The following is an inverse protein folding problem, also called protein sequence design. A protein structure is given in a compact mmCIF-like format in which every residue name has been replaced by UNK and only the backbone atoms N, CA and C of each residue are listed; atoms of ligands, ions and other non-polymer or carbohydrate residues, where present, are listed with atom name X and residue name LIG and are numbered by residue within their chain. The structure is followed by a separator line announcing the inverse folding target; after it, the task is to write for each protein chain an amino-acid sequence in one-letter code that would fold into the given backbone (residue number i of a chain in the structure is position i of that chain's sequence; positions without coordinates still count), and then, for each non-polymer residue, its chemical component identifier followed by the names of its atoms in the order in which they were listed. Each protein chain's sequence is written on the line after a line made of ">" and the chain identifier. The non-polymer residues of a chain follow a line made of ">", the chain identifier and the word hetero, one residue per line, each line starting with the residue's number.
data_IF_526869138951
#
_entry.id   IF_526869138951
#
_cell.length_a   1.000
_cell.length_b   1.000
_cell.length_c   1.000
_cell.angle_alpha   90.00
_cell.angle_beta   90.00
_cell.angle_gamma   90.00
#
_symmetry.space_group_name_H-M   'P 1'
#
loop_
_entity.id
_entity.type
_entity.pdbx_description
1 polymer ?
#
# COMPACT_ATOMS: atom_id res chain seq x y z
N UNK A 1 5.57 -7.78 26.64
CA UNK A 1 5.83 -9.37 25.72
C UNK A 1 6.71 -8.93 24.64
N UNK A 2 8.10 -9.32 24.89
CA UNK A 2 8.85 -9.32 23.43
C UNK A 2 8.41 -10.08 22.15
N UNK A 3 8.29 -8.83 21.31
CA UNK A 3 8.13 -10.14 19.97
C UNK A 3 9.24 -10.99 19.18
N UNK A 4 8.62 -12.51 19.40
CA UNK A 4 9.90 -13.28 19.32
C UNK A 4 9.89 -13.64 17.78
N UNK A 5 9.83 -12.71 17.39
CA UNK A 5 9.77 -12.34 15.48
C UNK A 5 9.57 -11.58 14.69
N UNK A 6 10.19 -10.54 14.83
CA UNK A 6 9.06 -8.79 13.90
C UNK A 6 9.22 -9.41 12.52
N UNK A 7 8.53 -8.36 11.99
CA UNK A 7 8.02 -8.71 10.80
C UNK A 7 7.53 -9.86 10.03
N UNK A 8 6.69 -10.38 10.67
CA UNK A 8 6.47 -12.04 10.66
C UNK A 8 7.03 -12.94 10.59
N UNK A 9 8.46 -13.02 11.25
CA UNK A 9 9.35 -13.84 10.94
C UNK A 9 10.38 -14.23 10.19
N UNK A 10 10.51 -12.99 9.58
CA UNK A 10 11.61 -12.97 8.73
C UNK A 10 13.03 -12.98 9.25
N UNK A 11 13.94 -13.55 8.76
CA UNK A 11 13.85 -14.42 7.62
C UNK A 11 13.96 -15.98 7.81
N UNK A 12 13.13 -16.95 6.71
CA UNK A 12 12.30 -16.23 5.62
C UNK A 12 10.80 -15.99 6.40
N UNK A 13 9.96 -14.91 6.30
CA UNK A 13 8.85 -14.45 6.84
C UNK A 13 7.64 -16.01 6.29
N UNK A 14 6.78 -15.97 7.52
CA UNK A 14 5.72 -16.69 7.20
C UNK A 14 4.54 -16.04 7.82
N UNK A 15 3.93 -15.25 7.27
CA UNK A 15 2.90 -14.55 8.16
C UNK A 15 1.73 -15.80 8.45
N UNK A 16 1.61 -16.30 7.81
CA UNK A 16 0.52 -17.49 8.04
C UNK A 16 0.77 -17.98 9.67
N UNK A 17 1.91 -18.74 10.02
CA UNK A 17 2.46 -19.23 10.93
C UNK A 17 3.00 -18.32 11.85
N UNK A 18 2.94 -17.36 11.28
CA UNK A 18 3.26 -16.22 12.84
C UNK A 18 1.85 -15.76 13.17
N UNK A 19 0.94 -15.59 12.69
CA UNK A 19 -0.51 -15.00 13.32
C UNK A 19 -0.88 -16.08 14.04
N UNK A 20 -0.85 -17.37 13.50
CA UNK A 20 -1.06 -18.66 13.91
C UNK A 20 -0.75 -18.53 15.47
N UNK A 21 0.62 -18.44 15.36
CA UNK A 21 1.19 -18.42 16.59
C UNK A 21 0.86 -17.72 17.79
N UNK A 22 0.70 -16.31 16.91
CA UNK A 22 0.37 -15.24 17.89
C UNK A 22 -1.21 -15.21 19.07
N UNK A 23 -1.93 -15.64 17.98
CA UNK A 23 -3.12 -16.23 18.29
C UNK A 23 -3.34 -17.00 19.17
N UNK A 24 -2.31 -18.07 18.85
CA UNK A 24 -2.37 -19.34 19.95
C UNK A 24 -1.73 -18.68 21.59
N UNK A 25 -0.91 -17.88 21.55
CA UNK A 25 -0.30 -17.28 21.97
C UNK A 25 -1.40 -16.22 23.39
N UNK A 26 -1.99 -15.27 22.45
CA UNK A 26 -2.84 -14.65 22.98
C UNK A 26 -4.15 -15.44 23.37
N UNK A 27 -4.52 -16.54 23.05
CA UNK A 27 -5.37 -17.12 24.23
C UNK A 27 -4.69 -17.58 25.05
N UNK A 28 -3.94 -18.35 25.19
CA UNK A 28 -3.05 -19.32 26.31
C UNK A 28 -2.64 -18.29 27.31
N UNK A 29 -2.58 -16.88 27.25
CA UNK A 29 -2.23 -15.70 28.25
C UNK A 29 -3.09 -14.96 29.00
N UNK A 30 -3.94 -15.01 28.01
CA UNK A 30 -5.64 -14.56 28.50
C UNK A 30 -5.77 -14.46 29.87
N UNK A 31 -6.17 -13.41 30.78
CA UNK A 31 -6.53 -13.82 32.34
C UNK A 31 -8.11 -14.39 31.85
N UNK A 32 -8.99 -14.64 30.93
CA UNK A 32 -10.45 -15.33 30.48
C UNK A 32 -9.96 -16.95 30.93
N UNK A 33 -8.41 -17.19 31.39
CA UNK A 33 -7.87 -18.58 31.94
C UNK A 33 -8.38 -19.30 33.26
N UNK A 34 -8.91 -18.14 34.06
CA UNK A 34 -9.18 -18.41 35.14
C UNK A 34 -10.96 -19.38 35.27
N UNK A 35 -11.70 -18.31 35.11
CA UNK A 35 -13.46 -18.71 35.17
C UNK A 35 -14.02 -20.07 34.23
N UNK A 36 -12.89 -20.27 33.11
CA UNK A 36 -13.18 -20.60 31.69
C UNK A 36 -13.00 -21.65 30.90
N UNK A 37 -11.89 -22.20 31.22
CA UNK A 37 -11.08 -23.10 31.84
C UNK A 37 -11.62 -24.55 30.60
N UNK A 38 -12.72 -24.48 30.81
CA UNK A 38 -13.95 -25.80 30.00
C UNK A 38 -14.40 -25.45 28.76
N UNK A 39 -14.15 -24.14 28.52
CA UNK A 39 -15.20 -23.54 27.23
C UNK A 39 -14.28 -22.77 26.55
N UNK A 40 -12.78 -23.10 26.51
CA UNK A 40 -11.73 -22.58 25.71
C UNK A 40 -11.57 -23.82 24.72
N UNK A 41 -10.84 -22.85 23.19
CA UNK A 41 -10.41 -24.15 22.39
C UNK A 41 -9.29 -24.87 23.19
N UNK A 42 -9.66 -25.85 22.52
CA UNK A 42 -8.02 -26.64 22.91
C UNK A 42 -6.76 -25.86 21.75
N UNK A 43 -5.25 -26.20 21.86
CA UNK A 43 -4.72 -25.89 20.99
C UNK A 43 -4.53 -26.15 19.54
N UNK A 44 -5.36 -27.38 19.69
CA UNK A 44 -5.31 -28.36 18.24
C UNK A 44 -6.40 -27.43 17.36
N UNK A 45 -7.95 -27.24 18.07
CA UNK A 45 -8.74 -26.24 17.40
C UNK A 45 -8.19 -24.79 17.65
N UNK A 46 -7.89 -24.29 18.09
CA UNK A 46 -6.97 -23.06 17.95
C UNK A 46 -6.10 -23.00 16.54
N UNK A 47 -5.18 -23.65 16.66
CA UNK A 47 -4.62 -23.75 15.32
C UNK A 47 -5.29 -24.42 14.27
N UNK A 48 -6.32 -25.12 14.03
CA UNK A 48 -6.92 -25.76 12.92
C UNK A 48 -7.80 -25.29 12.49
N UNK A 49 -8.61 -25.00 13.17
CA UNK A 49 -10.07 -23.78 13.45
C UNK A 49 -10.30 -22.46 13.33
N UNK A 50 -9.54 -22.26 14.47
CA UNK A 50 -9.63 -20.93 15.27
C UNK A 50 -9.06 -20.04 14.11
N UNK A 51 -7.74 -19.71 14.51
CA UNK A 51 -6.86 -19.18 14.01
C UNK A 51 -6.94 -19.14 11.97
N UNK A 52 -7.17 -20.54 11.48
CA UNK A 52 -7.37 -20.02 10.29
C UNK A 52 -9.14 -18.87 9.68
N UNK A 53 -9.91 -19.20 10.88
CA UNK A 53 -11.18 -18.86 9.99
C UNK A 53 -10.39 -17.20 10.46
N UNK A 54 -10.72 -16.86 11.80
CA UNK A 54 -10.03 -15.27 11.94
C UNK A 54 -8.83 -15.16 10.61
N UNK A 55 -8.11 -15.69 10.47
CA UNK A 55 -6.96 -15.41 9.32
C UNK A 55 -8.08 -15.50 7.62
N UNK A 56 -8.74 -16.00 7.46
CA UNK A 56 -9.92 -15.70 6.58
C UNK A 56 -10.68 -14.56 6.55
N UNK A 57 -11.31 -14.15 7.84
CA UNK A 57 -11.84 -13.10 8.10
C UNK A 57 -11.21 -11.92 7.90
N UNK A 58 -10.10 -11.79 8.23
CA UNK A 58 -9.01 -10.75 7.76
C UNK A 58 -8.54 -10.43 6.39
N UNK A 59 -8.64 -11.65 5.51
CA UNK A 59 -8.55 -11.66 3.97
C UNK A 59 -9.65 -11.20 3.17
N UNK A 60 -10.44 -10.69 3.93
CA UNK A 60 -12.23 -10.28 3.05
C UNK A 60 -12.66 -8.87 3.47
N UNK A 61 -13.39 -8.52 2.48
CA UNK A 61 -14.24 -7.55 2.68
C UNK A 61 -14.86 -7.38 4.05
N UNK A 62 -15.70 -8.66 5.31
CA UNK A 62 -16.16 -8.53 5.90
C UNK A 62 -15.05 -8.00 7.34
N UNK A 63 -14.16 -7.71 7.11
CA UNK A 63 -13.38 -7.17 8.33
C UNK A 63 -13.02 -5.48 7.86
N UNK A 64 -13.14 -5.06 7.02
CA UNK A 64 -13.03 -3.77 6.58
C UNK A 64 -14.32 -2.86 5.89
N UNK A 65 -13.78 -2.01 5.98
CA UNK A 65 -14.67 -1.09 5.31
C UNK A 65 -13.83 0.01 4.06
N UNK A 66 -13.94 0.31 2.72
CA UNK A 66 -13.73 1.55 2.41
C UNK A 66 -14.27 2.83 2.70
N UNK A 67 -12.85 3.82 2.92
CA UNK A 67 -13.45 4.59 2.84
C UNK A 67 -14.04 5.96 1.88
N UNK A 68 -14.97 6.97 2.35
CA UNK A 68 -15.59 7.46 1.19
C UNK A 68 -15.14 7.86 -0.12
N UNK A 69 -14.17 8.66 0.36
CA UNK A 69 -13.47 9.17 -0.54
C UNK A 69 -12.26 8.41 -1.21
N UNK A 70 -11.84 7.09 -0.98
CA UNK A 70 -11.22 5.50 -1.94
C UNK A 70 -11.94 6.11 -3.01
N UNK A 71 -12.98 5.39 -3.89
CA UNK A 71 -13.85 5.32 -4.97
C UNK A 71 -13.40 6.65 -6.15
N UNK A 72 -13.95 7.77 -5.14
CA UNK A 72 -13.62 8.92 -6.02
C UNK A 72 -12.36 8.99 -6.50
N UNK A 73 -11.27 9.03 -5.48
CA UNK A 73 -9.91 9.17 -5.63
C UNK A 73 -9.29 8.16 -6.66
N UNK A 74 -9.72 6.84 -6.63
CA UNK A 74 -9.13 6.09 -7.88
C UNK A 74 -9.83 6.40 -9.40
N UNK A 75 -11.04 7.06 -9.18
CA UNK A 75 -11.60 7.36 -10.45
C UNK A 75 -10.82 8.74 -11.28
N UNK A 76 -10.71 9.70 -9.89
CA UNK A 76 -9.68 10.43 -10.61
C UNK A 76 -8.33 11.07 -10.69
N UNK A 77 -7.76 9.71 -10.58
CA UNK A 77 -6.15 9.17 -10.58
C UNK A 77 -6.27 8.38 -12.12
N UNK A 78 -7.43 7.90 -12.00
CA UNK A 78 -7.64 7.61 -13.82
C UNK A 78 -7.87 8.64 -14.38
N UNK A 79 -8.82 9.33 -14.13
CA UNK A 79 -9.06 10.02 -14.99
C UNK A 79 -7.66 10.96 -15.17
N UNK A 80 -7.15 11.61 -14.68
CA UNK A 80 -5.81 12.15 -14.59
C UNK A 80 -5.01 11.29 -15.17
N UNK A 81 -4.97 10.14 -15.40
CA UNK A 81 -3.30 9.53 -15.98
C UNK A 81 -4.02 9.17 -17.25
N UNK A 82 -5.53 9.56 -17.63
CA UNK A 82 -5.83 9.52 -19.34
C UNK A 82 -5.77 10.86 -19.96
N UNK A 83 -5.81 11.76 -18.95
CA UNK A 83 -5.54 13.53 -18.96
C UNK A 83 -3.71 13.40 -19.48
N UNK A 84 -3.28 12.87 -19.01
CA UNK A 84 -1.37 12.86 -19.35
C UNK A 84 -1.31 12.24 -20.80
N UNK A 85 -0.11 12.90 -21.36
CA UNK A 85 0.48 12.74 -22.78
C UNK A 85 1.18 11.60 -22.41
N UNK A 86 1.48 10.45 -23.54
CA UNK A 86 2.00 9.33 -23.52
C UNK A 86 3.26 9.12 -22.53
N UNK A 87 4.35 10.69 -23.10
CA UNK A 87 5.74 10.97 -22.47
C UNK A 87 5.75 10.70 -21.07
N UNK A 88 4.44 11.17 -20.33
CA UNK A 88 4.01 11.53 -18.99
C UNK A 88 3.49 9.81 -18.74
N UNK A 89 4.20 9.24 -17.71
CA UNK A 89 3.34 7.77 -16.94
C UNK A 89 3.05 8.43 -15.43
N UNK A 90 2.46 7.99 -15.39
CA UNK A 90 1.99 7.95 -13.27
C UNK A 90 1.67 6.99 -13.19
N UNK A 91 2.91 5.85 -12.03
CA UNK A 91 2.29 4.58 -11.19
C UNK A 91 2.13 5.25 -10.19
N UNK A 92 1.04 3.46 -10.32
CA UNK A 92 0.73 4.02 -8.25
C UNK A 92 0.94 2.48 -7.82
N UNK A 93 1.17 2.71 -6.63
CA UNK A 93 1.97 1.56 -6.11
C UNK A 93 1.38 0.92 -4.78
N UNK A 94 1.03 0.79 -4.60
CA UNK A 94 0.71 -0.11 -2.79
C UNK A 94 1.74 -0.52 -1.67
N UNK A 95 2.31 0.14 -0.62
CA UNK A 95 3.47 -0.15 0.09
C UNK A 95 2.79 -0.12 1.52
N UNK A 96 2.95 -1.14 2.18
CA UNK A 96 2.42 -1.16 3.56
C UNK A 96 3.39 -2.58 4.21
N UNK A 97 3.18 -2.38 5.39
CA UNK A 97 3.39 -3.38 7.03
C UNK A 97 2.99 -4.56 6.87
N UNK A 98 1.76 -4.34 6.48
CA UNK A 98 0.68 -5.77 6.54
C UNK A 98 1.15 -6.23 5.76
N UNK A 99 0.82 -7.95 5.75
CA UNK A 99 0.83 -8.89 5.18
C UNK A 99 -0.25 -9.01 3.82
N UNK A 100 0.11 -10.37 2.93
CA UNK A 100 -0.30 -9.49 1.30
C UNK A 100 -1.86 -10.27 1.56
N UNK A 101 -2.31 -10.70 2.44
CA UNK A 101 -3.53 -10.92 2.71
C UNK A 101 -4.80 -9.50 2.88
N UNK A 102 -4.37 -8.79 2.86
CA UNK A 102 -4.62 -7.58 2.40
C UNK A 102 -5.13 -7.14 1.43
N UNK A 103 -4.94 -7.43 0.31
CA UNK A 103 -4.41 -7.86 -1.67
C UNK A 103 -6.19 -8.21 -1.37
N UNK A 104 -6.56 -9.11 -0.97
CA UNK A 104 -7.85 -10.28 -0.96
C UNK A 104 -9.03 -9.68 -0.50
N UNK A 105 -8.64 -9.10 0.60
CA UNK A 105 -9.79 -8.10 1.39
C UNK A 105 -10.22 -6.68 0.28
N UNK A 106 -9.08 -6.09 -0.11
CA UNK A 106 -9.04 -5.31 -1.16
C UNK A 106 -9.75 -5.01 -2.42
N UNK A 107 -9.18 -6.69 -2.90
CA UNK A 107 -10.21 -6.83 -3.86
C UNK A 107 -11.82 -7.20 -3.92
N UNK A 108 -12.16 -7.67 -2.92
CA UNK A 108 -13.20 -7.88 -2.80
C UNK A 108 -13.97 -6.59 -2.20
N UNK A 109 -13.84 -5.67 -1.86
CA UNK A 109 -14.12 -4.24 -1.26
C UNK A 109 -13.92 -3.78 -2.96
N UNK A 110 -13.45 -3.64 -3.71
CA UNK A 110 -13.79 -2.63 -4.87
C UNK A 110 -14.37 -3.44 -6.20
N UNK A 111 -14.88 -4.83 -5.75
CA UNK A 111 -15.72 -5.51 -6.54
C UNK A 111 -17.08 -5.34 -5.79
N UNK A 112 -17.42 -4.64 -4.21
CA UNK A 112 -18.31 -4.58 -4.18
C UNK A 112 -18.89 -2.83 -4.37
N UNK A 113 -17.76 -2.50 -4.84
CA UNK A 113 -17.86 -0.71 -4.82
C UNK A 113 -18.27 -0.83 -6.61
N UNK A 114 -18.01 -1.92 -7.01
CA UNK A 114 -18.60 -1.50 -8.41
C UNK A 114 -19.58 -2.88 -9.07
N UNK A 115 -20.06 -3.15 -7.98
CA UNK A 115 -21.22 -4.07 -8.44
C UNK A 115 -22.37 -3.05 -8.36
N UNK A 116 -23.32 -3.09 -9.63
CA UNK A 116 -24.33 -1.94 -9.90
C UNK A 116 -23.47 -1.70 -11.43
N UNK A 117 -22.40 -1.62 -12.05
CA UNK A 117 -21.90 -1.53 -13.42
C UNK A 117 -21.89 0.38 -13.61
N UNK A 118 -22.02 0.84 -12.40
CA UNK A 118 -21.65 2.49 -12.01
C UNK A 118 -20.39 2.88 -12.16
N UNK A 119 -19.09 1.95 -11.54
CA UNK A 119 -17.73 2.31 -11.41
C UNK A 119 -17.17 0.99 -11.88
N UNK A 120 -16.26 1.59 -13.30
CA UNK A 120 -15.87 0.61 -13.60
C UNK A 120 -14.57 -0.05 -12.81
N UNK A 121 -13.49 -1.43 -13.28
CA UNK A 121 -12.82 -1.72 -12.84
C UNK A 121 -11.89 -1.25 -12.36
N UNK A 122 -11.20 -0.95 -10.94
CA UNK A 122 -10.37 0.09 -10.52
C UNK A 122 -9.33 -1.05 -9.72
N UNK A 123 -9.19 -2.09 -9.68
CA UNK A 123 -8.10 -2.99 -9.13
C UNK A 123 -6.71 -3.34 -10.52
N UNK A 124 -7.10 -3.00 -11.48
CA UNK A 124 -5.55 -2.63 -12.44
C UNK A 124 -5.13 -1.89 -12.28
N UNK A 125 -5.16 -0.40 -11.70
CA UNK A 125 -4.84 0.78 -11.12
C UNK A 125 -3.89 0.31 -9.96
N UNK A 126 -4.29 -0.66 -8.94
CA UNK A 126 -3.36 -0.77 -8.00
C UNK A 126 -2.56 -2.21 -8.16
N UNK A 127 -2.15 -2.72 -9.58
CA UNK A 127 -1.68 -3.75 -9.64
C UNK A 127 -2.37 -4.88 -9.05
N UNK A 128 -3.22 -5.24 -8.89
CA UNK A 128 -4.40 -6.04 -8.50
C UNK A 128 -5.27 -7.08 -9.80
N UNK A 129 -4.58 -8.01 -10.18
CA UNK A 129 -5.13 -8.60 -11.55
C UNK A 129 -6.29 -9.98 -10.79
N UNK A 130 -7.16 -10.02 -11.24
CA UNK A 130 -8.14 -11.41 -11.40
C UNK A 130 -7.49 -12.46 -12.10
N UNK A 131 -7.20 -13.62 -11.03
CA UNK A 131 -6.85 -15.09 -11.58
C UNK A 131 -8.05 -15.41 -13.01
N UNK A 132 -8.67 -14.76 -13.63
CA UNK A 132 -9.68 -15.14 -14.84
C UNK A 132 -8.95 -14.30 -15.70
N UNK A 133 -8.32 -13.30 -15.40
CA UNK A 133 -7.63 -12.71 -16.99
C UNK A 133 -6.34 -13.05 -17.46
N UNK A 134 -6.18 -14.64 -17.90
CA UNK A 134 -5.37 -14.92 -19.07
C UNK A 134 -5.81 -13.91 -20.32
N UNK A 135 -5.14 -12.91 -20.62
CA UNK A 135 -5.16 -12.78 -22.18
C UNK A 135 -6.02 -11.09 -22.68
N UNK A 136 -6.43 -10.23 -21.35
CA UNK A 136 -6.47 -9.07 -22.05
C UNK A 136 -5.49 -8.20 -22.53
N UNK A 137 -4.90 -7.69 -23.30
CA UNK A 137 -4.28 -6.99 -23.55
C UNK A 137 -4.35 -5.54 -22.08
N UNK A 138 -2.76 -5.22 -21.78
CA UNK A 138 -2.44 -4.66 -21.06
C UNK A 138 -3.36 -3.41 -20.59
N UNK A 139 -4.25 -3.17 -19.82
CA UNK A 139 -4.52 -1.61 -19.53
C UNK A 139 -3.26 -0.90 -19.42
N UNK A 140 -2.80 -0.10 -20.12
CA UNK A 140 -1.83 0.78 -20.64
C UNK A 140 -1.27 1.31 -19.64
N UNK A 141 -2.18 1.62 -18.42
CA UNK A 141 -2.00 1.94 -17.08
C UNK A 141 -0.96 1.32 -16.47
N UNK A 142 0.43 1.75 -16.84
CA UNK A 142 1.30 1.64 -15.77
C UNK A 142 0.71 1.52 -14.03
N UNK A 143 0.70 0.30 -14.05
CA UNK A 143 0.52 -0.03 -12.08
C UNK A 143 1.53 -1.05 -11.82
N UNK A 144 2.05 -0.78 -10.55
CA UNK A 144 2.97 -1.67 -9.76
C UNK A 144 2.42 -2.93 -8.91
N UNK A 145 2.86 -3.80 -8.96
CA UNK A 145 2.56 -4.83 -7.79
C UNK A 145 3.03 -4.00 -6.21
N UNK A 146 1.68 -4.67 -5.61
CA UNK A 146 1.68 -4.29 -3.77
C UNK A 146 3.20 -4.51 -3.95
N UNK A 147 3.73 -3.65 -2.61
CA UNK A 147 4.73 -4.31 -2.00
C UNK A 147 4.74 -4.23 -0.40
N UNK A 148 4.79 -5.51 0.26
CA UNK A 148 5.13 -5.45 1.92
C UNK A 148 6.80 -5.97 2.04
N UNK A 149 6.20 -4.95 3.67
CA UNK A 149 7.88 -5.23 4.33
C UNK A 149 8.41 -6.78 4.25
N UNK A 150 7.23 -7.43 4.91
CA UNK A 150 7.71 -8.98 4.99
C UNK A 150 8.49 -9.44 3.42
N UNK A 151 7.97 -9.31 3.03
CA UNK A 151 8.71 -9.85 1.21
C UNK A 151 10.00 -9.09 1.01
N UNK A 152 10.25 -7.56 1.58
CA UNK A 152 11.18 -6.57 1.27
C UNK A 152 12.30 -7.04 2.55
N UNK A 153 11.75 -7.52 3.58
CA UNK A 153 13.03 -7.24 4.82
C UNK A 153 13.29 -6.53 5.59
N UNK A 154 12.04 -5.33 5.12
CA UNK A 154 12.32 -3.79 5.80
C UNK A 154 10.70 -3.71 6.26
N UNK A 155 10.77 -2.86 7.29
CA UNK A 155 9.50 -2.53 7.54
C UNK A 155 9.27 -0.66 7.94
N UNK A 156 8.44 -0.42 7.45
CA UNK A 156 8.59 1.29 8.15
C UNK A 156 8.84 2.16 9.25
N UNK A 157 9.64 3.43 9.45
CA UNK A 157 10.36 3.91 8.58
C UNK A 157 11.64 3.87 8.17
N UNK A 158 11.80 2.71 8.25
CA UNK A 158 13.32 1.97 7.95
C UNK A 158 13.38 3.00 6.13
N UNK A 159 14.25 3.64 5.46
CA UNK A 159 14.69 4.45 4.36
C UNK A 159 14.30 3.18 3.12
N UNK A 160 15.16 1.66 3.11
CA UNK A 160 14.92 0.96 2.51
C UNK A 160 13.89 0.22 2.13
N UNK A 161 12.73 0.35 3.24
CA UNK A 161 11.77 0.07 2.40
C UNK A 161 11.08 1.06 1.72
N UNK A 162 11.36 2.22 1.41
CA UNK A 162 10.53 3.11 0.78
C UNK A 162 11.48 3.39 -0.46
N UNK A 163 13.20 2.73 -0.47
CA UNK A 163 13.63 2.97 -1.36
C UNK A 163 13.07 1.67 -2.34
N UNK A 164 13.12 0.62 -1.88
CA UNK A 164 13.07 -0.25 -2.44
C UNK A 164 11.56 -0.92 -3.06
N UNK A 165 10.55 0.17 -2.01
CA UNK A 165 8.96 0.28 -3.17
C UNK A 165 9.20 0.89 -4.28
N UNK A 166 9.85 1.94 -4.04
CA UNK A 166 9.86 3.04 -5.25
C UNK A 166 10.12 2.47 -6.74
N UNK A 167 12.03 1.64 -6.58
CA UNK A 167 12.75 0.99 -7.58
C UNK A 167 11.84 -0.02 -8.51
N UNK A 168 10.96 -0.75 -7.54
CA UNK A 168 10.07 -1.78 -7.87
C UNK A 168 8.98 -1.29 -8.23
N UNK A 169 8.37 0.05 -8.28
CA UNK A 169 7.49 0.82 -8.32
C UNK A 169 7.56 1.28 -10.03
N UNK A 170 8.59 1.50 -10.11
CA UNK A 170 9.59 2.30 -11.39
C UNK A 170 10.60 1.26 -11.59
N UNK A 171 10.32 0.30 -12.22
CA UNK A 171 11.76 -0.71 -12.92
C UNK A 171 12.34 0.37 -13.83
N UNK A 172 13.84 0.96 -13.70
CA UNK A 172 14.93 1.22 -14.39
C UNK A 172 14.25 0.04 -15.99
N UNK A 173 13.91 0.43 -16.56
CA UNK A 173 14.21 0.41 -18.16
C UNK A 173 15.70 0.30 -18.75
N UNK A 174 16.50 -0.95 -18.71
CA UNK A 174 17.92 -0.70 -18.30
C UNK A 174 17.21 -0.47 -20.54
N UNK A 175 17.82 0.39 -20.92
CA UNK A 175 17.57 0.27 -22.07
C UNK A 175 18.82 -0.12 -22.52
N UNK A 176 18.24 -1.38 -23.20
CA UNK A 176 18.92 -2.51 -24.01
C UNK A 176 19.75 -1.87 -25.91
N UNK A 177 20.66 -0.82 -25.25
CA UNK A 177 21.60 -0.54 -26.31
C UNK A 177 23.24 -0.42 -26.14
N UNK A 178 23.91 -1.32 -26.15
CA UNK A 178 25.31 -1.57 -26.76
C UNK A 178 25.71 0.24 -26.76
N UNK A 179 25.93 0.57 -26.28
CA UNK A 179 26.64 2.02 -26.53
C UNK A 179 27.74 2.18 -25.62
N UNK A 180 29.09 1.95 -25.82
CA UNK A 180 30.07 2.35 -25.41
C UNK A 180 30.66 3.52 -24.69
N UNK A 181 31.31 2.99 -23.46
CA UNK A 181 32.02 4.04 -23.11
C UNK A 181 32.00 5.83 -23.60
N UNK A 182 31.38 5.98 -22.98
CA UNK A 182 32.10 7.43 -21.93
C UNK A 182 31.71 7.80 -20.96
N UNK A 183 32.78 8.18 -20.22
CA UNK A 183 32.43 8.08 -18.60
C UNK A 183 32.13 9.89 -18.72
N UNK A 184 31.08 10.14 -17.55
CA UNK A 184 30.74 11.29 -16.91
C UNK A 184 29.32 11.52 -16.28
N UNK A 185 29.08 12.16 -15.13
CA UNK A 185 27.97 11.87 -14.70
C UNK A 185 26.95 12.15 -14.46
N UNK A 186 26.01 11.86 -15.67
CA UNK A 186 25.04 12.11 -16.25
C UNK A 186 23.64 11.06 -16.78
N UNK A 187 23.93 9.56 -15.86
CA UNK A 187 23.24 8.29 -15.98
C UNK A 187 22.28 8.63 -14.96
N UNK A 188 22.15 9.67 -13.86
CA UNK A 188 20.94 9.76 -13.07
C UNK A 188 19.69 10.44 -13.46
N UNK A 189 19.89 11.22 -14.21
CA UNK A 189 19.28 11.96 -14.64
C UNK A 189 17.46 11.17 -15.11
N UNK A 190 17.73 10.18 -15.93
CA UNK A 190 16.62 9.40 -16.05
C UNK A 190 16.29 8.40 -14.83
N UNK A 191 16.16 8.67 -13.71
CA UNK A 191 15.70 8.18 -12.55
C UNK A 191 14.95 9.29 -12.32
N UNK A 192 14.67 10.23 -12.53
CA UNK A 192 13.48 11.47 -12.55
C UNK A 192 12.52 11.61 -12.10
N UNK A 193 11.35 10.46 -11.58
CA UNK A 193 10.04 10.27 -11.49
C UNK A 193 10.08 10.74 -9.96
N UNK A 194 9.39 12.15 -9.74
CA UNK A 194 9.04 12.51 -8.81
C UNK A 194 7.72 11.61 -8.29
N UNK A 195 8.31 11.00 -7.10
CA UNK A 195 7.67 10.33 -6.06
C UNK A 195 7.08 10.50 -4.72
N UNK A 196 5.83 10.60 -4.50
CA UNK A 196 4.90 10.88 -3.88
C UNK A 196 4.42 9.31 -2.60
N UNK A 197 4.85 9.71 -1.60
CA UNK A 197 4.41 8.92 -0.48
C UNK A 197 3.26 9.22 0.00
N UNK A 198 1.92 8.36 0.03
CA UNK A 198 1.04 8.82 0.46
C UNK A 198 0.06 7.78 2.30
N UNK A 199 0.13 8.27 3.10
CA UNK A 199 0.35 7.18 4.22
C UNK A 199 -0.77 8.24 5.74
N UNK A 200 -1.27 7.26 6.51
CA UNK A 200 -2.00 7.97 7.75
C UNK A 200 -1.02 7.98 8.80
N UNK A 201 -0.17 7.08 8.88
CA UNK A 201 0.74 7.20 10.31
C UNK A 201 1.81 8.49 10.16
N UNK A 202 1.53 9.89 10.98
CA UNK A 202 2.80 10.85 10.96
C UNK A 202 4.06 10.20 10.72
N UNK A 203 4.58 9.66 12.01
CA UNK A 203 5.74 8.97 12.22
C UNK A 203 6.40 7.69 11.44
N UNK A 204 5.66 7.15 10.78
CA UNK A 204 5.88 5.98 9.77
C UNK A 204 5.71 6.03 8.43
N UNK A 205 4.73 6.72 7.91
CA UNK A 205 4.71 7.38 6.43
C UNK A 205 5.23 8.40 6.17
N UNK A 206 5.00 9.67 6.91
CA UNK A 206 5.54 10.41 6.89
C UNK A 206 6.89 11.07 7.10
N UNK A 207 7.05 10.98 7.93
CA UNK A 207 8.85 10.98 8.42
C UNK A 207 9.37 10.38 7.68
N UNK A 208 8.94 8.61 7.78
CA UNK A 208 9.94 7.90 7.20
C UNK A 208 9.81 8.15 5.67
N UNK A 209 8.97 8.58 4.60
CA UNK A 209 9.46 8.82 3.58
C UNK A 209 10.20 9.93 3.31
N UNK A 210 9.62 11.34 4.13
CA UNK A 210 10.68 12.29 3.71
C UNK A 210 12.38 12.08 4.32
N UNK A 211 12.77 11.57 5.48
CA UNK A 211 13.90 11.30 5.56
C UNK A 211 14.76 10.38 4.77
N UNK A 212 13.40 9.49 3.81
CA UNK A 212 14.29 8.64 2.57
C UNK A 212 14.58 9.58 1.17
N UNK A 213 14.29 10.74 1.72
CA UNK A 213 14.47 11.34 0.34
C UNK A 213 12.97 11.56 -0.50
N UNK A 214 12.12 10.92 -0.23
CA UNK A 214 10.97 11.16 -1.09
C UNK A 214 9.93 12.47 -0.54
N UNK A 215 8.61 12.74 -1.52
CA UNK A 215 7.70 13.92 -0.91
C UNK A 215 6.88 12.78 -0.42
N UNK A 216 6.20 13.46 0.29
CA UNK A 216 5.17 12.83 1.29
C UNK A 216 3.87 13.60 1.30
N UNK A 217 2.71 13.17 1.66
CA UNK A 217 1.51 13.74 1.93
C UNK A 217 0.97 12.89 3.06
N UNK A 218 0.40 13.76 4.44
CA UNK A 218 0.05 12.81 5.43
C UNK A 218 -1.58 12.97 5.22
N UNK A 219 -2.18 11.48 5.51
CA UNK A 219 -4.00 11.83 5.13
C UNK A 219 -3.97 11.76 6.42
N UNK A 220 -4.79 13.59 7.02
CA UNK A 220 -5.86 12.85 8.44
C UNK A 220 -6.69 12.17 8.81
N UNK A 221 -6.72 11.02 8.74
CA UNK A 221 -8.33 10.35 9.15
C UNK A 221 -8.55 10.60 10.36
N UNK A 222 -9.26 11.60 10.83
CA UNK A 222 -9.99 12.31 11.77
C UNK A 222 -10.21 11.19 13.00
N UNK A 223 -10.83 9.97 12.70
CA UNK A 223 -10.91 9.04 13.70
C UNK A 223 -9.82 8.17 14.34
N UNK A 224 -8.48 8.53 13.84
CA UNK A 224 -7.62 7.50 14.07
C UNK A 224 -6.03 8.47 14.57
N UNK A 225 -6.15 9.55 13.91
CA UNK A 225 -5.65 10.85 14.36
C UNK A 225 -5.81 11.52 16.16
N UNK A 226 -4.60 10.96 17.25
CA UNK A 226 -4.73 12.08 18.32
C UNK A 226 -4.77 13.32 17.59
N UNK A 227 -5.72 14.39 18.98
CA UNK A 227 -5.59 15.41 18.56
C UNK A 227 -4.30 16.15 18.86
N UNK A 228 -3.37 15.73 19.51
CA UNK A 228 -1.89 16.26 19.59
C UNK A 228 -0.87 16.72 18.16
N UNK A 229 -1.89 16.08 17.37
CA UNK A 229 -0.72 16.63 16.17
C UNK A 229 -1.80 17.49 15.21
N UNK A 230 -2.73 18.46 15.58
CA UNK A 230 -2.95 19.62 14.98
C UNK A 230 -1.95 20.77 15.01
N UNK A 231 -0.88 20.60 16.15
CA UNK A 231 0.23 21.42 16.32
C UNK A 231 1.66 21.57 15.05
N UNK A 232 1.56 20.29 14.62
CA UNK A 232 2.42 20.16 13.83
C UNK A 232 1.61 20.54 12.34
N UNK A 233 1.24 22.18 11.56
CA UNK A 233 1.17 22.47 10.92
C UNK A 233 2.33 21.73 9.33
N UNK A 234 2.46 20.25 9.29
CA UNK A 234 2.75 20.10 7.70
C UNK A 234 2.43 20.51 7.23
N UNK A 235 3.01 21.36 5.65
CA UNK A 235 2.26 22.30 4.76
C UNK A 235 1.99 21.22 3.78
N UNK A 236 2.08 19.67 4.25
CA UNK A 236 1.99 18.63 3.16
C UNK A 236 0.83 17.90 3.97
N UNK A 237 -0.20 18.13 4.82
CA UNK A 237 -1.73 17.03 5.48
C UNK A 237 -2.54 17.73 4.33
N UNK A 238 -3.39 16.31 4.08
CA UNK A 238 -4.73 16.62 3.33
C UNK A 238 -5.82 15.68 4.34
N UNK A 239 -6.74 15.86 4.09
CA UNK A 239 -8.25 15.27 4.44
C UNK A 239 -8.79 14.23 3.74
N UNK A 240 -8.64 14.57 2.32
CA UNK A 240 -8.91 13.09 1.47
C UNK A 240 -7.88 13.16 1.00
N UNK A 241 -8.18 11.86 0.27
CA UNK A 241 -7.54 10.91 -0.46
C UNK A 241 -7.62 11.49 -1.89
N UNK A 242 -8.69 12.24 -2.50
CA UNK A 242 -8.99 13.26 -3.65
C UNK A 242 -8.11 14.46 -3.96
N UNK A 243 -7.90 14.92 -2.53
CA UNK A 243 -6.75 15.50 -2.73
C UNK A 243 -4.89 15.80 -3.20
N UNK A 244 -4.75 14.29 -3.13
CA UNK A 244 -3.39 14.20 -3.70
C UNK A 244 -3.60 13.90 -5.47
N UNK A 245 -5.28 14.13 -5.97
CA UNK A 245 -4.87 14.17 -7.29
C UNK A 245 -4.80 15.73 -7.88
N UNK A 246 -5.00 16.62 -6.80
CA UNK A 246 -5.25 17.94 -6.69
C UNK A 246 -3.88 18.51 -6.71
N UNK A 247 -2.85 17.86 -5.88
CA UNK A 247 -1.81 18.02 -6.03
C UNK A 247 -0.56 17.66 -6.82
N UNK A 248 -1.14 16.44 -7.67
CA UNK A 248 -0.55 15.71 -8.60
C UNK A 248 -0.77 16.84 -9.68
N UNK A 249 -1.61 17.03 -9.96
CA UNK A 249 -2.29 18.13 -11.02
C UNK A 249 -2.18 19.36 -11.40
N UNK A 250 -1.93 19.61 -9.72
CA UNK A 250 -0.95 21.05 -9.94
C UNK A 250 0.73 21.21 -10.34
N UNK A 251 0.63 19.80 -9.80
CA UNK A 251 2.66 19.77 -10.81
C UNK A 251 2.82 19.58 -11.76
N UNK A 252 1.74 19.04 -12.68
CA UNK A 252 1.83 18.64 -14.16
C UNK A 252 1.54 19.77 -14.74
N UNK A 253 0.61 20.83 -13.96
CA UNK A 253 0.20 22.04 -14.71
C UNK A 253 1.77 23.00 -14.46
N UNK A 254 2.15 22.92 -13.33
CA UNK A 254 3.35 24.03 -13.14
C UNK A 254 4.45 23.43 -14.27
N UNK A 255 4.67 22.43 -14.58
CA UNK A 255 5.18 21.64 -15.70
C UNK A 255 4.79 21.83 -17.48
N UNK A 256 3.96 22.52 -17.37
CA UNK A 256 2.98 22.61 -18.60
C UNK A 256 2.74 21.11 -18.99
N UNK A 257 2.79 19.89 -18.62
CA UNK A 257 2.00 19.20 -18.91
C UNK A 257 0.67 19.28 -18.99
N UNK A 258 -0.11 19.41 -18.20
CA UNK A 258 -1.38 19.93 -18.49
C UNK A 258 -1.81 21.34 -18.63
N UNK A 259 -2.51 21.65 -19.37
CA UNK A 259 -2.83 23.21 -19.94
C UNK A 259 -3.99 23.58 -18.76
N UNK A 260 -3.81 24.53 -18.04
CA UNK A 260 -4.70 25.14 -16.98
C UNK A 260 -6.09 25.45 -17.69
N UNK A 261 -7.30 24.84 -17.50
CA UNK A 261 -8.51 25.25 -17.74
C UNK A 261 -9.12 26.39 -17.03
#
# INVERSE_FOLDING_TARGET
>A
MAIRAPNYGYPPADPTRWWTQLISDMFSQSDLYEDNKHHLPTPKELEQTLAPRILQRFSSAKAYTLFDDTVPFLLALRNLKEELPERHRLAICIASDSDSRIISALSELLDQASTHGRVPDLRPLLGIHSSSSKGSPACSLASARPIFGHEIGYTKPDARFFWTARNMAWPVVATTQQEQRTSDAKADSARDGKTVYVGDSHELDYIGAREAGLDALWIGRSALAPDDYAATRAQHRIESLVDVVNVLRTSYEEEGVIVRS
#
